data_IF_735197835014
#
_entry.id   IF_735197835014
#
_cell.length_a   1.000
_cell.length_b   1.000
_cell.length_c   1.000
_cell.angle_alpha   90.00
_cell.angle_beta   90.00
_cell.angle_gamma   90.00
#
_symmetry.space_group_name_H-M   'P 1'
#
loop_
_entity.id
_entity.type
_entity.pdbx_description
1 polymer ?
#
# COMPACT_ATOMS: atom_id res chain seq x y z
N UNK A 1 29.73 8.67 -17.60
CA UNK A 1 28.52 8.88 -16.62
C UNK A 1 28.20 7.31 -16.26
N UNK A 2 27.53 6.57 -17.18
CA UNK A 2 27.04 5.28 -17.26
C UNK A 2 27.42 4.55 -15.85
N UNK A 3 28.75 4.30 -15.37
CA UNK A 3 28.94 3.84 -13.96
C UNK A 3 28.39 4.05 -12.89
N UNK A 4 27.93 5.60 -12.67
CA UNK A 4 27.54 6.00 -11.58
C UNK A 4 25.70 5.64 -11.60
N UNK A 5 24.92 5.72 -12.53
CA UNK A 5 23.91 5.08 -12.68
C UNK A 5 23.70 3.74 -12.11
N UNK A 6 24.33 3.02 -12.73
CA UNK A 6 24.75 1.45 -12.20
C UNK A 6 24.67 0.97 -10.83
N UNK A 7 25.32 2.07 -10.64
CA UNK A 7 26.23 2.05 -8.72
C UNK A 7 25.02 2.46 -7.76
N UNK A 8 24.25 3.84 -8.31
CA UNK A 8 23.37 4.36 -7.56
C UNK A 8 22.22 3.27 -7.46
N UNK A 9 21.79 2.79 -8.82
CA UNK A 9 20.85 1.28 -9.08
C UNK A 9 21.12 0.11 -8.51
N UNK A 10 22.30 -0.13 -8.13
CA UNK A 10 22.36 -1.39 -7.09
C UNK A 10 22.59 -0.92 -5.74
N UNK A 11 23.16 0.05 -5.53
CA UNK A 11 23.06 0.77 -3.61
C UNK A 11 21.52 0.51 -3.68
N UNK A 12 20.84 1.57 -4.68
CA UNK A 12 18.87 1.73 -4.33
C UNK A 12 18.31 0.21 -4.03
N UNK A 13 18.76 -1.03 -4.84
CA UNK A 13 18.33 -1.96 -4.48
C UNK A 13 18.63 -2.59 -3.52
N UNK A 14 20.15 -2.63 -3.15
CA UNK A 14 20.68 -3.01 -1.36
C UNK A 14 19.92 -2.43 -0.38
N UNK A 15 19.59 -1.22 -0.44
CA UNK A 15 18.77 -0.07 0.52
C UNK A 15 17.27 -1.21 0.60
N UNK A 16 16.76 -0.97 -0.38
CA UNK A 16 15.26 -1.83 -0.72
C UNK A 16 15.63 -3.31 0.27
N UNK A 17 16.48 -3.99 -0.13
CA UNK A 17 16.56 -5.43 0.19
C UNK A 17 16.81 -5.25 2.01
N UNK A 18 17.36 -4.21 2.16
CA UNK A 18 17.39 -3.68 4.10
C UNK A 18 16.12 -3.18 4.32
N UNK A 19 15.07 -2.99 3.91
CA UNK A 19 14.11 -2.23 4.09
C UNK A 19 14.00 -0.76 4.33
N UNK A 20 14.89 -0.11 4.11
CA UNK A 20 15.28 1.18 3.85
C UNK A 20 14.84 2.07 2.45
N UNK A 21 13.36 2.13 2.81
CA UNK A 21 12.45 2.48 1.66
C UNK A 21 12.95 4.34 1.42
N UNK A 22 13.45 4.50 2.40
CA UNK A 22 14.26 6.16 2.19
C UNK A 22 15.31 6.59 1.12
N UNK A 23 16.24 5.62 1.73
CA UNK A 23 17.60 5.55 1.02
C UNK A 23 17.43 4.87 -0.21
N UNK A 24 16.65 4.34 -0.26
CA UNK A 24 16.01 3.24 -1.78
C UNK A 24 15.42 3.89 -2.39
N UNK A 25 14.64 4.56 -2.21
CA UNK A 25 13.90 5.87 -3.20
C UNK A 25 14.51 7.24 -3.89
N UNK A 26 15.62 7.89 -2.94
CA UNK A 26 16.39 8.46 -3.05
C UNK A 26 18.13 7.61 -4.21
N UNK A 27 18.49 6.71 -4.02
CA UNK A 27 18.97 6.04 -4.71
C UNK A 27 18.88 5.78 -6.26
N UNK A 28 17.32 5.03 -5.99
CA UNK A 28 16.27 4.68 -7.95
C UNK A 28 16.45 5.91 -8.06
N UNK A 29 15.32 7.12 -7.57
CA UNK A 29 15.16 8.41 -8.20
C UNK A 29 16.13 8.75 -8.79
N UNK A 30 17.25 8.99 -8.19
CA UNK A 30 18.49 9.57 -9.13
C UNK A 30 19.00 8.82 -9.90
N UNK A 31 19.18 7.54 -9.89
CA UNK A 31 19.59 6.89 -11.10
C UNK A 31 18.25 6.87 -12.22
N UNK A 32 17.06 7.24 -12.11
CA UNK A 32 15.88 7.72 -13.04
C UNK A 32 16.29 8.52 -13.74
N UNK A 33 16.44 9.57 -12.88
CA UNK A 33 17.12 10.86 -13.86
C UNK A 33 18.11 11.35 -14.71
N UNK A 34 18.84 10.41 -14.30
CA UNK A 34 20.65 10.15 -14.84
C UNK A 34 20.23 9.32 -15.69
N UNK A 35 19.40 8.18 -16.05
CA UNK A 35 19.44 6.82 -16.94
C UNK A 35 18.69 8.07 -18.39
N UNK A 36 20.17 7.53 -19.24
CA UNK A 36 19.44 8.61 -19.98
C UNK A 36 18.12 8.07 -21.63
N UNK A 37 17.78 8.40 -22.40
CA UNK A 37 16.55 8.42 -22.96
C UNK A 37 16.58 7.10 -23.79
N UNK A 38 17.81 6.40 -24.18
CA UNK A 38 17.91 5.74 -25.06
C UNK A 38 18.00 4.28 -24.36
N UNK A 39 17.82 4.48 -23.53
CA UNK A 39 17.87 2.85 -22.57
C UNK A 39 16.55 2.37 -21.98
N UNK A 40 15.38 2.43 -22.57
CA UNK A 40 14.58 2.08 -22.16
C UNK A 40 14.51 1.05 -21.06
N UNK A 41 15.15 -0.35 -21.17
CA UNK A 41 15.15 -1.47 -20.22
C UNK A 41 15.71 -0.82 -18.76
N UNK A 42 16.59 0.10 -18.92
CA UNK A 42 17.13 0.40 -17.68
C UNK A 42 16.47 1.16 -16.78
N UNK A 43 15.24 2.29 -17.57
CA UNK A 43 14.23 2.69 -17.00
C UNK A 43 13.72 1.94 -16.47
N UNK A 44 12.85 1.09 -17.04
CA UNK A 44 12.01 -0.32 -17.02
C UNK A 44 12.12 -0.67 -15.91
N UNK A 45 13.45 -1.12 -15.58
CA UNK A 45 14.08 -1.75 -14.44
C UNK A 45 14.02 -0.87 -13.08
N UNK A 46 14.42 -0.03 -13.42
CA UNK A 46 14.50 1.32 -12.23
C UNK A 46 12.65 1.79 -11.62
N UNK A 47 11.87 1.73 -12.52
CA UNK A 47 11.11 2.01 -12.53
C UNK A 47 9.85 0.84 -11.47
N UNK A 48 10.50 -0.57 -11.80
CA UNK A 48 10.20 -1.89 -11.23
C UNK A 48 9.80 -1.70 -9.58
N UNK A 49 11.23 -0.95 -9.20
CA UNK A 49 11.02 -0.60 -7.72
C UNK A 49 10.91 0.77 -7.02
N UNK A 50 10.58 1.82 -8.36
CA UNK A 50 10.40 3.05 -7.75
C UNK A 50 8.84 3.00 -7.50
N UNK A 51 8.07 2.58 -8.44
CA UNK A 51 6.60 2.65 -8.08
C UNK A 51 5.96 1.91 -6.78
N UNK A 52 6.06 0.60 -7.06
CA UNK A 52 5.87 0.37 -5.00
C UNK A 52 6.33 1.25 -4.16
N UNK A 53 7.91 1.73 -4.08
CA UNK A 53 8.02 2.30 -3.18
C UNK A 53 7.24 3.87 -3.00
N UNK A 54 7.12 4.26 -4.04
CA UNK A 54 6.14 4.99 -3.93
C UNK A 54 4.64 5.22 -3.32
N UNK A 55 3.86 4.37 -4.15
CA UNK A 55 2.88 3.51 -4.00
C UNK A 55 2.83 3.41 -2.03
N UNK A 56 3.31 2.77 -1.58
CA UNK A 56 3.59 2.77 -0.20
C UNK A 56 3.46 4.05 0.88
N UNK A 57 3.99 4.76 0.54
CA UNK A 57 4.49 6.81 0.73
C UNK A 57 2.96 7.52 0.50
N UNK A 58 1.68 6.52 -0.44
CA UNK A 58 0.70 7.19 -1.09
C UNK A 58 1.20 8.28 -1.75
N UNK A 59 2.32 8.53 -2.03
CA UNK A 59 3.26 9.22 -3.62
C UNK A 59 2.11 9.30 -4.65
N UNK A 60 2.04 9.68 -5.23
CA UNK A 60 1.50 9.24 -6.84
C UNK A 60 2.35 8.95 -7.26
N UNK A 61 1.85 8.03 -8.48
CA UNK A 61 3.09 6.89 -8.86
C UNK A 61 2.85 8.06 -10.61
N UNK A 62 4.22 7.84 -11.30
CA UNK A 62 4.41 8.78 -12.44
C UNK A 62 3.98 8.50 -13.70
N UNK A 63 2.53 8.10 -13.97
CA UNK A 63 1.69 7.42 -14.74
C UNK A 63 2.55 7.90 -16.25
N UNK A 64 2.56 8.87 -16.31
CA UNK A 64 3.58 9.31 -18.05
C UNK A 64 4.89 8.93 -18.25
N UNK A 65 5.30 7.65 -17.38
CA UNK A 65 6.12 6.87 -17.15
C UNK A 65 5.68 5.21 -17.44
N UNK A 66 4.57 5.02 -16.71
CA UNK A 66 4.03 4.12 -16.84
C UNK A 66 3.65 3.16 -18.33
N UNK A 67 2.39 4.29 -18.59
CA UNK A 67 2.27 4.17 -20.14
C UNK A 67 3.09 4.00 -21.35
N UNK A 68 4.09 4.55 -21.08
CA UNK A 68 4.99 3.79 -21.86
C UNK A 68 6.04 2.11 -22.14
N UNK A 69 5.37 1.59 -21.22
CA UNK A 69 5.86 0.13 -20.89
C UNK A 69 4.64 -0.77 -20.45
N UNK A 70 4.10 -1.00 -21.23
CA UNK A 70 2.52 -1.79 -21.08
C UNK A 70 2.79 -3.05 -19.83
N UNK A 71 3.86 -3.96 -20.09
CA UNK A 71 3.93 -4.99 -18.43
C UNK A 71 3.89 -3.98 -17.33
N UNK A 72 4.50 -3.00 -16.91
CA UNK A 72 4.71 -2.43 -15.68
C UNK A 72 2.88 -1.53 -15.38
N UNK A 73 2.48 -1.27 -16.44
CA UNK A 73 1.32 -0.72 -16.54
C UNK A 73 0.06 -1.79 -16.08
N UNK A 74 0.37 -3.12 -16.66
CA UNK A 74 -0.88 -4.71 -16.60
C UNK A 74 -0.51 -4.61 -14.87
N UNK A 75 0.78 -4.55 -14.20
CA UNK A 75 0.73 -5.17 -12.99
C UNK A 75 1.06 -4.16 -12.29
N UNK A 76 1.29 -2.85 -12.14
CA UNK A 76 0.83 -1.70 -11.14
C UNK A 76 -0.31 -0.75 -11.67
N UNK A 77 -1.08 -1.01 -12.15
CA UNK A 77 -2.45 0.24 -12.47
C UNK A 77 -2.85 -0.36 -11.78
N UNK A 78 -3.76 -1.55 -11.55
CA UNK A 78 -5.04 -2.64 -10.69
C UNK A 78 -4.29 -2.03 -9.17
N UNK A 79 -3.40 -1.85 -8.71
CA UNK A 79 -2.89 -1.74 -7.41
C UNK A 79 -2.87 -0.21 -7.02
N UNK A 80 -2.87 0.62 -8.03
CA UNK A 80 -2.67 1.91 -8.25
C UNK A 80 -4.16 2.14 -7.81
N UNK A 81 -4.99 2.22 -8.85
CA UNK A 81 -6.41 1.97 -8.60
C UNK A 81 -6.89 1.51 -7.11
N UNK A 82 -7.02 0.00 -6.90
CA UNK A 82 -6.99 -0.31 -5.71
C UNK A 82 -6.79 0.58 -4.52
N UNK A 83 -5.08 0.87 -4.29
CA UNK A 83 -5.21 2.19 -3.16
C UNK A 83 -6.03 3.34 -3.18
N UNK A 84 -6.13 4.19 -4.35
CA UNK A 84 -6.78 4.96 -4.97
C UNK A 84 -8.16 5.12 -4.23
N UNK A 85 -8.59 3.89 -4.64
CA UNK A 85 -10.59 3.65 -4.35
C UNK A 85 -10.41 2.97 -2.48
N UNK A 86 -9.31 2.59 -1.75
CA UNK A 86 -9.75 1.99 -0.60
C UNK A 86 -10.50 0.50 -1.22
N UNK A 87 -10.25 -0.23 -2.26
CA UNK A 87 -11.04 -1.04 -2.62
C UNK A 87 -9.76 -2.35 -2.25
N UNK A 88 -10.10 -3.24 -1.42
CA UNK A 88 -9.01 -4.41 -0.83
C UNK A 88 -9.51 -5.61 -1.79
N UNK A 89 -10.45 -6.41 -2.18
CA UNK A 89 -10.97 -7.46 -3.09
C UNK A 89 -10.25 -7.14 -4.36
N UNK A 90 -10.06 -5.41 -4.68
CA UNK A 90 -9.38 -5.73 -6.47
C UNK A 90 -7.40 -5.43 -5.75
N UNK A 91 -7.10 -5.42 -4.68
CA UNK A 91 -5.82 -5.15 -4.35
C UNK A 91 -5.55 -7.17 -4.42
N UNK A 92 -6.39 -7.45 -3.63
CA UNK A 92 -5.72 -9.12 -2.82
C UNK A 92 -6.49 -9.96 -4.22
N UNK A 93 -7.28 -9.83 -5.31
CA UNK A 93 -7.76 -11.08 -6.05
C UNK A 93 -6.62 -10.69 -7.43
N UNK A 94 -6.20 -9.26 -7.53
CA UNK A 94 -4.26 -8.55 -8.56
C UNK A 94 -3.62 -9.33 -7.70
N UNK A 95 -3.24 -9.43 -7.12
CA UNK A 95 -2.08 -10.01 -5.61
C UNK A 95 -1.64 -11.44 -6.22
N UNK A 96 -2.39 -12.24 -6.68
CA UNK A 96 -3.00 -13.84 -6.68
C UNK A 96 -2.68 -13.42 -7.91
N UNK A 97 -2.78 -13.08 -9.28
CA UNK A 97 -2.65 -13.18 -9.81
C UNK A 97 -0.74 -12.67 -10.69
N UNK A 98 -0.62 -11.87 -9.91
CA UNK A 98 0.69 -10.91 -10.10
C UNK A 98 1.88 -11.68 -9.48
N UNK A 99 1.45 -12.05 -8.32
CA UNK A 99 2.45 -13.14 -7.00
C UNK A 99 3.56 -13.82 -8.09
N UNK A 100 3.46 -14.66 -8.87
CA UNK A 100 4.50 -15.38 -9.54
C UNK A 100 5.33 -14.36 -10.41
N UNK A 101 4.99 -12.94 -10.80
CA UNK A 101 5.94 -11.99 -11.33
C UNK A 101 6.59 -11.21 -10.48
N UNK A 102 5.89 -10.78 -8.90
CA UNK A 102 6.60 -10.07 -8.40
C UNK A 102 7.70 -10.67 -7.77
N UNK A 103 7.27 -11.91 -7.31
CA UNK A 103 8.17 -13.03 -6.81
C UNK A 103 9.75 -12.35 -7.30
N UNK A 104 9.79 -13.07 -8.82
CA UNK A 104 10.71 -13.08 -9.79
C UNK A 104 11.38 -12.30 -9.97
N UNK A 105 10.77 -10.68 -9.13
CA UNK A 105 11.47 -9.60 -9.29
C UNK A 105 11.90 -8.85 -8.01
N UNK A 106 11.46 -9.63 -7.04
CA UNK A 106 11.99 -9.07 -5.53
C UNK A 106 10.96 -8.43 -5.13
N UNK A 107 10.04 -7.66 -5.77
CA UNK A 107 9.26 -7.01 -5.33
C UNK A 107 7.98 -7.26 -4.58
N UNK A 108 7.79 -8.75 -4.41
CA UNK A 108 6.37 -8.97 -3.67
C UNK A 108 6.11 -8.19 -2.27
N UNK A 109 7.12 -8.35 -1.37
CA UNK A 109 6.70 -7.88 -0.24
C UNK A 109 6.89 -6.10 0.18
N UNK A 110 7.18 -5.40 -0.60
CA UNK A 110 6.89 -3.97 -1.10
C UNK A 110 5.26 -3.59 -1.34
N UNK A 111 5.17 -4.46 -2.21
CA UNK A 111 3.31 -4.63 -2.92
C UNK A 111 2.60 -5.44 -1.54
N UNK A 112 3.31 -6.23 -1.09
CA UNK A 112 2.37 -6.88 -0.01
C UNK A 112 2.03 -5.42 0.91
N UNK A 113 2.96 -4.63 1.74
CA UNK A 113 2.97 -3.48 2.71
C UNK A 113 2.31 -1.94 1.80
N UNK A 114 1.72 -2.71 0.93
CA UNK A 114 0.76 -1.56 -0.19
C UNK A 114 -0.57 -1.37 0.05
N UNK A 115 -0.85 -2.94 1.44
CA UNK A 115 -2.36 -2.97 1.63
C UNK A 115 -2.48 -2.67 2.74
N UNK A 116 -2.04 -2.40 3.49
CA UNK A 116 -2.17 -1.20 4.85
C UNK A 116 -2.48 0.29 4.30
N UNK A 117 -1.75 0.57 3.05
CA UNK A 117 -2.19 1.68 2.51
C UNK A 117 -3.59 1.85 1.64
N UNK A 118 -3.98 0.93 1.15
CA UNK A 118 -5.07 0.73 0.59
C UNK A 118 -6.35 0.60 1.68
N UNK A 119 -5.76 -0.04 2.78
CA UNK A 119 -6.68 -0.14 4.11
C UNK A 119 -6.75 1.40 5.02
N UNK A 120 -6.17 2.34 5.55
CA UNK A 120 -5.88 3.35 5.71
C UNK A 120 -6.87 4.24 4.75
N UNK A 121 -6.88 3.74 3.45
CA UNK A 121 -7.75 4.89 2.36
C UNK A 121 -9.19 4.60 2.90
N UNK A 122 -9.65 3.01 2.76
CA UNK A 122 -11.00 2.70 3.02
C UNK A 122 -11.47 3.23 4.58
N UNK A 123 -10.74 3.41 5.35
CA UNK A 123 -11.27 3.91 6.81
C UNK A 123 -11.52 5.60 6.60
N UNK A 124 -10.40 6.19 5.60
CA UNK A 124 -10.71 7.94 5.40
C UNK A 124 -12.01 7.38 4.59
N UNK A 125 -12.07 7.01 3.53
CA UNK A 125 -13.21 6.58 2.85
C UNK A 125 -14.95 7.02 3.43
N UNK A 126 -14.82 5.67 4.52
CA UNK A 126 -15.96 5.83 5.58
C UNK A 126 -16.04 6.80 6.63
N UNK A 127 -14.91 7.27 7.25
CA UNK A 127 -15.09 8.34 7.70
C UNK A 127 -15.66 9.64 6.78
N UNK A 128 -15.68 9.96 5.39
CA UNK A 128 -16.21 10.67 4.66
C UNK A 128 -17.39 10.57 4.40
N UNK A 129 -17.82 9.37 4.11
CA UNK A 129 -18.81 9.03 4.04
C UNK A 129 -20.42 9.15 5.58
N UNK A 130 -19.63 8.95 6.73
CA UNK A 130 -20.01 9.32 7.66
C UNK A 130 -20.22 10.76 8.24
N UNK A 131 -20.14 11.60 7.62
CA UNK A 131 -20.09 13.17 6.78
C UNK A 131 -18.67 13.78 8.70
N UNK A 132 -17.71 13.07 8.36
CA UNK A 132 -16.44 12.78 9.14
C UNK A 132 -16.59 12.52 10.73
N UNK A 133 -17.77 11.98 10.63
CA UNK A 133 -17.65 11.08 12.33
C UNK A 133 -16.59 10.39 13.18
N UNK A 134 -16.06 11.00 14.12
CA UNK A 134 -14.81 10.24 14.48
C UNK A 134 -14.93 8.80 15.37
N UNK A 135 -16.26 8.46 15.48
CA UNK A 135 -16.80 7.43 16.35
C UNK A 135 -17.14 6.48 15.19
N UNK A 136 -16.69 5.36 14.59
CA UNK A 136 -17.64 4.47 13.79
C UNK A 136 -17.99 3.06 13.78
N UNK A 137 -18.56 2.45 13.88
CA UNK A 137 -19.10 0.97 14.37
C UNK A 137 -18.42 0.43 13.59
N UNK A 138 -18.06 -0.83 14.30
CA UNK A 138 -16.97 -2.01 13.34
C UNK A 138 -17.98 -2.54 12.60
N UNK A 139 -19.03 -2.87 12.39
CA UNK A 139 -20.21 -3.08 11.38
C UNK A 139 -20.33 -1.94 9.98
N UNK A 140 -19.43 -1.14 10.26
CA UNK A 140 -19.23 -0.39 9.35
C UNK A 140 -18.11 -0.66 8.23
N UNK A 141 -17.03 -1.18 8.84
CA UNK A 141 -16.24 -2.05 8.23
C UNK A 141 -15.92 -3.89 7.96
N UNK A 142 -17.23 -4.30 8.19
CA UNK A 142 -18.02 -5.98 8.44
C UNK A 142 -17.31 -5.88 6.42
N UNK A 143 -18.16 -4.86 5.53
CA UNK A 143 -17.14 -5.13 4.15
C UNK A 143 -15.83 -5.57 3.57
N UNK A 144 -14.94 -5.59 5.04
CA UNK A 144 -14.09 -6.20 5.17
C UNK A 144 -13.52 -7.49 5.25
N UNK A 145 -14.25 -7.99 5.89
CA UNK A 145 -14.05 -9.58 6.18
C UNK A 145 -15.59 -10.29 5.89
N UNK A 146 -16.68 -9.74 5.02
CA UNK A 146 -17.78 -10.98 4.43
C UNK A 146 -17.36 -10.88 2.98
N UNK A 147 -16.21 -10.64 2.01
CA UNK A 147 -15.80 -10.92 1.06
C UNK A 147 -15.19 -12.61 0.92
N UNK A 148 -15.37 -12.74 1.65
CA UNK A 148 -14.74 -14.83 1.62
C UNK A 148 -16.01 -15.64 1.56
N UNK A 149 -16.82 -15.24 2.53
CA UNK A 149 -18.00 -16.56 2.73
C UNK A 149 -19.61 -15.71 2.75
N UNK A 150 -20.32 -16.14 1.73
CA UNK A 150 -21.92 -15.81 1.99
C UNK A 150 -22.73 -16.63 2.73
N UNK A 151 -21.91 -17.42 3.55
CA UNK A 151 -22.97 -18.41 4.44
C UNK A 151 -23.20 -17.96 5.89
N UNK A 152 -24.37 -18.50 6.08
CA UNK A 152 -25.56 -17.60 6.78
C UNK A 152 -25.05 -18.81 8.45
N UNK A 153 -24.01 -17.54 9.19
CA UNK A 153 -24.21 -18.55 10.83
C UNK A 153 -23.86 -17.45 11.69
N UNK A 154 -24.33 -17.18 12.89
CA UNK A 154 -23.60 -16.03 13.77
C UNK A 154 -22.95 -16.23 14.76
N UNK A 155 -22.44 -17.26 14.48
CA UNK A 155 -21.28 -17.75 15.31
C UNK A 155 -20.09 -17.20 14.66
N UNK A 156 -19.96 -17.35 13.20
CA UNK A 156 -18.78 -16.65 12.01
C UNK A 156 -18.80 -15.23 12.55
N UNK A 157 -20.07 -14.25 12.62
CA UNK A 157 -20.35 -13.02 12.46
C UNK A 157 -19.19 -12.10 13.66
N UNK A 158 -19.11 -13.01 14.82
CA UNK A 158 -18.03 -12.52 15.70
C UNK A 158 -16.74 -12.64 15.33
N UNK A 159 -16.59 -13.64 14.89
CA UNK A 159 -14.71 -14.08 14.27
C UNK A 159 -14.60 -12.69 13.09
N UNK A 160 -15.46 -13.03 12.47
CA UNK A 160 -15.05 -11.70 11.36
C UNK A 160 -15.15 -10.03 12.14
N UNK A 161 -15.74 -9.84 13.34
CA UNK A 161 -15.76 -8.86 13.78
C UNK A 161 -13.69 -8.57 14.68
N UNK A 162 -13.54 -9.59 14.91
CA UNK A 162 -12.03 -10.00 15.65
C UNK A 162 -11.09 -9.87 14.80
N UNK A 163 -11.48 -10.21 13.39
CA UNK A 163 -10.47 -9.65 12.14
C UNK A 163 -10.35 -8.14 12.04
N UNK A 164 -11.18 -7.63 12.08
CA UNK A 164 -11.77 -6.36 12.22
C UNK A 164 -11.01 -5.50 12.76
N UNK A 165 -10.92 -5.81 14.02
CA UNK A 165 -10.14 -5.44 15.12
C UNK A 165 -8.78 -5.29 14.79
N UNK A 166 -8.70 -6.03 14.63
CA UNK A 166 -7.01 -6.81 14.59
C UNK A 166 -6.02 -6.12 13.59
N UNK A 167 -6.92 -6.06 12.31
CA UNK A 167 -6.29 -4.97 11.00
C UNK A 167 -6.68 -3.80 11.43
N UNK A 168 -7.47 -3.19 11.81
CA UNK A 168 -7.27 -2.02 12.79
C UNK A 168 -6.50 -1.74 13.80
N UNK A 169 -6.65 -2.68 14.72
CA UNK A 169 -5.09 -2.57 15.46
C UNK A 169 -4.00 -2.50 15.44
N UNK A 170 -3.47 -3.29 14.23
CA UNK A 170 -2.36 -3.39 13.34
C UNK A 170 -2.16 -1.87 12.28
N UNK A 171 -3.57 -1.49 12.13
CA UNK A 171 -2.88 0.29 11.63
C UNK A 171 -2.53 1.30 12.57
N UNK A 172 -3.21 0.78 13.47
CA UNK A 172 -3.10 1.90 15.17
C UNK A 172 -1.37 1.43 15.65
N UNK A 173 -1.18 0.25 16.02
CA UNK A 173 0.22 0.10 16.09
C UNK A 173 1.33 0.75 15.19
N UNK A 174 1.28 0.49 14.32
CA UNK A 174 2.17 1.27 13.09
C UNK A 174 2.17 2.48 12.63
N UNK A 175 1.35 3.65 13.30
CA UNK A 175 1.11 4.80 14.01
C UNK A 175 0.36 5.94 11.76
N UNK A 176 -0.21 4.55 11.55
CA UNK A 176 -0.53 4.56 10.09
C UNK A 176 -2.25 5.34 10.42
N UNK A 177 -2.59 4.86 11.56
CA UNK A 177 -4.06 5.49 12.10
C UNK A 177 -4.14 5.82 13.67
N UNK A 178 -4.47 6.74 13.65
CA UNK A 178 -4.66 7.97 15.13
C UNK A 178 -5.60 7.23 15.71
N UNK A 179 -5.65 7.01 16.70
CA UNK A 179 -7.15 6.39 17.48
C UNK A 179 -7.11 5.07 18.62
N UNK A 180 -8.16 5.04 18.86
CA UNK A 180 -8.39 3.47 19.86
C UNK A 180 -9.49 2.75 19.62
N UNK A 181 -9.58 1.50 19.69
CA UNK A 181 -11.19 0.65 19.74
C UNK A 181 -11.63 0.38 20.88
N UNK A 182 -12.87 0.45 21.14
CA UNK A 182 -13.93 0.64 21.97
C UNK A 182 -14.61 -0.68 22.23
N UNK A 183 -13.63 -2.08 22.19
CA UNK A 183 -14.29 -3.56 21.82
C UNK A 183 -15.92 -3.76 22.73
N UNK A 184 -16.03 -3.04 23.75
CA UNK A 184 -17.50 -3.18 24.93
C UNK A 184 -18.78 -2.50 23.72
N UNK A 185 -18.10 -1.37 22.95
CA UNK A 185 -19.52 -0.65 22.37
C UNK A 185 -19.11 -0.79 20.51
N UNK A 186 -18.09 -2.30 20.39
CA UNK A 186 -17.96 -2.31 18.52
C UNK A 186 -17.52 -0.79 18.61
N UNK A 187 -16.79 -0.31 18.55
CA UNK A 187 -16.51 1.34 17.64
C UNK A 187 -15.30 1.88 17.82
N UNK A 188 -14.33 2.11 16.35
CA UNK A 188 -13.00 2.55 16.16
C UNK A 188 -13.62 4.03 16.41
N UNK A 189 -12.59 4.55 17.35
CA UNK A 189 -13.07 6.46 17.99
C UNK A 189 -11.10 6.91 17.40
N UNK A 190 -11.34 7.58 16.30
CA UNK A 190 -10.78 8.21 15.43
C UNK A 190 -10.21 9.77 16.48
N UNK A 191 -8.95 10.28 16.48
CA UNK A 191 -8.17 11.06 16.51
C UNK A 191 -8.90 12.53 16.48
N UNK A 192 -9.42 13.52 16.91
CA UNK A 192 -10.18 14.92 16.65
C UNK A 192 -8.54 15.72 15.99
N UNK A 193 -7.97 15.21 16.47
CA UNK A 193 -6.18 15.83 15.52
C UNK A 193 -5.28 15.04 14.62
N UNK A 194 -5.19 14.92 13.72
CA UNK A 194 -4.49 14.00 12.76
C UNK A 194 -4.92 12.74 12.96
N UNK A 195 -5.97 12.17 12.64
CA UNK A 195 -6.37 10.76 12.70
C UNK A 195 -6.11 10.25 11.42
N UNK A 196 -5.04 11.10 10.28
CA UNK A 196 -4.62 9.88 9.83
C UNK A 196 -2.96 11.18 9.39
N UNK A 197 -1.76 10.53 10.14
CA UNK A 197 -0.60 11.29 10.05
C UNK A 197 -0.11 11.05 8.15
N UNK A 198 1.02 11.80 7.67
CA UNK A 198 1.25 12.29 6.36
C UNK A 198 2.50 10.91 6.20
N UNK A 199 2.49 9.51 5.64
CA UNK A 199 3.46 9.10 5.50
C UNK A 199 4.56 9.58 4.84
N UNK A 200 4.86 10.10 5.25
CA UNK A 200 6.51 10.54 4.09
C UNK A 200 7.29 10.13 4.99
N UNK A 201 7.97 9.10 6.04
CA UNK A 201 8.86 8.20 6.54
C UNK A 201 7.83 7.11 6.46
N UNK A 202 8.61 6.00 6.29
CA UNK A 202 8.43 4.51 6.59
C UNK A 202 8.53 3.68 7.95
N UNK A 203 8.06 3.74 9.57
CA UNK A 203 8.71 3.00 10.23
C UNK A 203 8.89 1.75 9.87
N UNK A 204 9.97 0.86 9.79
CA UNK A 204 9.76 -0.71 9.61
C UNK A 204 9.78 -0.96 11.30
N UNK A 205 9.02 -2.39 11.43
CA UNK A 205 8.52 -2.99 12.78
C UNK A 205 9.84 -3.51 13.25
#
# INVERSE_FOLDING_TARGET
MGHWVTYRYYMGVLCFLQEDYDKAEEHLYFAFLNCHRNYPRHRELILYFLIPLRLLKGKRPIKTYMERFGQLTEIYQPFIKAVQLGNIEMFDRHMLRVEKQLMKRGTYLIVERCRDACLCNLVKLIQRLKLGAHQIPLDSFKKIAYEVDEGETSAEDDSKLEEVECVLANLIAQDRLRGYIHHQAKMLVLSKLEAFPAQNSIKAC
#
